data_IF_055383402257
#
_entry.id   IF_055383402257
#
_cell.length_a   1.000
_cell.length_b   1.000
_cell.length_c   1.000
_cell.angle_alpha   90.00
_cell.angle_beta   90.00
_cell.angle_gamma   90.00
#
_symmetry.space_group_name_H-M   'P 1'
#
loop_
_entity.id
_entity.type
_entity.pdbx_description
1 polymer ?
#
# COMPACT_ATOMS: atom_id res chain seq x y z
N UNK A 1 2.62 -18.91 -2.50
CA UNK A 1 3.32 -19.92 -2.61
C UNK A 1 3.75 -20.88 -1.96
N UNK A 2 4.26 -20.42 -0.62
CA UNK A 2 5.11 -21.17 0.48
C UNK A 2 3.77 -21.59 1.29
N UNK A 3 2.86 -22.04 1.68
CA UNK A 3 1.42 -22.28 2.08
C UNK A 3 1.46 -23.54 1.67
N UNK A 4 1.65 -23.51 0.15
CA UNK A 4 0.99 -24.87 -0.62
C UNK A 4 2.16 -26.00 -0.86
N UNK A 5 3.66 -25.57 -0.87
CA UNK A 5 5.04 -26.33 -0.99
C UNK A 5 5.56 -26.09 -2.43
N UNK A 6 4.59 -25.36 -3.47
CA UNK A 6 4.88 -25.00 -4.97
C UNK A 6 6.27 -24.23 -5.08
N UNK A 7 7.47 -24.40 -5.59
CA UNK A 7 8.24 -23.80 -5.92
C UNK A 7 7.90 -23.59 -7.30
N UNK A 8 7.57 -22.64 -8.23
CA UNK A 8 7.60 -22.47 -9.48
C UNK A 8 8.58 -22.43 -10.30
N UNK A 9 8.80 -23.24 -11.19
CA UNK A 9 10.19 -23.45 -12.04
C UNK A 9 10.73 -21.87 -12.36
N UNK A 10 9.53 -20.90 -12.65
CA UNK A 10 9.90 -19.34 -12.92
C UNK A 10 9.20 -18.46 -11.82
N UNK A 11 9.77 -17.52 -11.19
CA UNK A 11 9.08 -16.87 -10.37
C UNK A 11 8.44 -15.90 -11.05
N UNK A 12 7.11 -15.88 -10.91
CA UNK A 12 6.42 -15.23 -10.99
C UNK A 12 6.43 -13.68 -10.65
N UNK A 13 6.96 -12.56 -11.95
CA UNK A 13 7.04 -11.73 -11.18
C UNK A 13 6.40 -10.41 -12.20
N UNK A 14 5.98 -8.91 -11.29
CA UNK A 14 5.91 -8.75 -9.84
C UNK A 14 5.15 -9.48 -9.32
N UNK A 15 4.73 -9.66 -7.75
CA UNK A 15 3.80 -10.08 -6.81
C UNK A 15 4.26 -8.78 -6.32
N UNK A 16 2.70 -8.10 -5.67
CA UNK A 16 2.43 -7.20 -4.69
C UNK A 16 2.27 -7.50 -3.23
N UNK A 17 2.53 -9.36 -3.18
CA UNK A 17 2.10 -9.42 -1.76
C UNK A 17 3.12 -9.91 -0.94
N UNK A 18 3.49 -9.47 0.14
CA UNK A 18 4.75 -10.43 1.18
C UNK A 18 4.18 -11.74 1.50
N UNK A 19 5.08 -12.58 1.67
CA UNK A 19 4.87 -14.01 2.68
C UNK A 19 4.46 -13.34 4.16
N UNK A 20 3.32 -14.07 4.27
CA UNK A 20 2.91 -13.65 5.32
C UNK A 20 3.11 -15.34 6.46
N UNK A 21 3.80 -16.10 6.14
CA UNK A 21 4.22 -17.01 7.28
C UNK A 21 5.37 -16.37 8.01
N UNK A 22 5.92 -15.35 8.07
CA UNK A 22 7.10 -14.77 8.80
C UNK A 22 6.01 -13.67 10.03
N UNK A 23 5.00 -13.45 9.62
CA UNK A 23 4.08 -12.86 10.43
C UNK A 23 3.47 -14.12 11.55
N UNK A 24 2.91 -14.76 10.74
CA UNK A 24 2.62 -16.06 11.96
C UNK A 24 3.24 -16.66 12.46
N UNK A 25 4.55 -16.54 11.94
CA UNK A 25 5.72 -17.44 12.59
C UNK A 25 6.50 -16.63 13.90
N UNK A 26 6.06 -15.46 13.88
CA UNK A 26 7.52 -14.12 14.14
C UNK A 26 6.58 -13.41 14.87
N UNK A 27 7.57 -12.85 15.94
CA UNK A 27 6.62 -11.81 16.72
C UNK A 27 6.94 -10.50 15.93
N UNK A 28 6.92 -10.28 14.97
CA UNK A 28 7.12 -8.96 14.24
C UNK A 28 5.64 -8.69 13.82
N UNK A 29 4.92 -7.25 14.58
CA UNK A 29 3.85 -6.85 14.33
C UNK A 29 4.20 -5.34 13.52
N UNK A 30 5.06 -4.80 13.12
CA UNK A 30 5.27 -3.94 11.35
C UNK A 30 5.08 -4.84 10.17
N UNK A 31 4.40 -3.77 9.33
CA UNK A 31 4.58 -4.55 7.73
C UNK A 31 6.61 -3.73 7.09
N UNK A 32 7.10 -3.90 6.61
CA UNK A 32 7.99 -3.42 6.00
C UNK A 32 7.69 -2.24 4.50
N UNK A 33 6.35 -2.44 4.32
CA UNK A 33 5.95 -1.44 3.36
C UNK A 33 4.74 -1.17 2.98
N UNK A 34 3.99 -0.23 3.31
CA UNK A 34 2.80 0.06 3.20
C UNK A 34 1.73 -0.46 2.21
N UNK A 35 0.35 -0.60 2.04
CA UNK A 35 -0.18 -0.96 0.95
C UNK A 35 -0.92 -0.26 0.40
N UNK A 36 -0.86 -0.22 -0.97
CA UNK A 36 -2.01 0.58 -1.97
C UNK A 36 -3.16 -0.02 -1.96
N UNK A 37 -4.16 1.01 -2.44
CA UNK A 37 -5.88 0.32 -3.07
C UNK A 37 -5.82 1.82 -4.11
N UNK A 38 -6.73 1.11 -5.24
CA UNK A 38 -7.11 2.22 -6.05
C UNK A 38 -8.60 1.47 -6.42
N UNK A 39 -9.62 2.04 -6.54
CA UNK A 39 -11.25 1.57 -6.76
C UNK A 39 -11.88 2.65 -7.82
N UNK A 40 -11.74 2.29 -8.54
CA UNK A 40 -12.96 4.25 -9.43
C UNK A 40 -11.69 5.33 -9.44
N UNK A 41 -12.28 6.37 -8.70
CA UNK A 41 -12.03 7.74 -8.37
C UNK A 41 -11.04 7.13 -6.91
N UNK A 42 -11.27 6.40 -6.04
CA UNK A 42 -10.77 6.23 -4.50
C UNK A 42 -9.39 5.39 -4.90
N UNK A 43 -8.28 6.32 -4.39
CA UNK A 43 -6.98 5.80 -3.57
C UNK A 43 -6.86 5.95 -2.65
N UNK A 44 -5.89 4.83 -1.93
CA UNK A 44 -5.68 4.90 -0.42
C UNK A 44 -4.06 4.62 -0.52
N UNK A 45 -3.31 4.80 0.43
CA UNK A 45 -2.39 4.19 0.93
C UNK A 45 -2.40 3.91 2.76
N UNK A 46 -2.06 2.76 2.83
CA UNK A 46 -2.40 2.12 4.04
C UNK A 46 -1.34 2.18 4.84
N UNK A 47 -0.78 2.58 5.73
CA UNK A 47 0.85 2.19 6.95
C UNK A 47 0.35 1.71 8.00
N UNK A 48 1.52 1.98 8.72
CA UNK A 48 1.58 0.97 10.05
C UNK A 48 0.80 1.84 11.31
N UNK A 49 0.61 3.02 11.12
CA UNK A 49 -0.10 4.51 11.70
C UNK A 49 -0.89 5.05 10.77
N UNK A 50 -0.49 5.63 9.42
CA UNK A 50 -1.10 6.35 9.05
C UNK A 50 -1.90 5.75 7.69
N UNK A 51 -3.06 6.48 7.50
CA UNK A 51 -3.78 6.29 5.94
C UNK A 51 -3.50 7.33 5.60
N UNK A 52 -3.21 7.84 4.12
CA UNK A 52 -3.83 9.00 3.26
C UNK A 52 -4.62 8.04 2.46
N UNK A 53 -6.05 8.95 2.36
CA UNK A 53 -6.73 8.88 1.48
C UNK A 53 -7.31 9.90 0.39
N UNK A 54 -7.65 9.78 -0.92
CA UNK A 54 -8.24 10.32 -1.86
C UNK A 54 -9.85 9.87 -2.59
N UNK A 55 -10.65 10.52 -2.67
CA UNK A 55 -11.92 10.03 -2.84
C UNK A 55 -11.87 10.58 -4.71
N UNK A 56 -11.35 11.78 -4.59
CA UNK A 56 -12.00 12.27 -5.92
C UNK A 56 -10.39 12.43 -7.15
N UNK A 57 -9.74 10.81 -6.87
CA UNK A 57 -8.80 10.63 -8.50
C UNK A 57 -7.59 11.38 -7.31
N UNK A 58 -7.41 12.06 -6.73
CA UNK A 58 -6.12 12.89 -5.75
C UNK A 58 -5.99 14.17 -6.21
N UNK A 59 -7.08 14.82 -6.30
CA UNK A 59 -7.48 16.22 -6.51
C UNK A 59 -7.57 16.80 -5.00
N UNK A 60 -7.97 15.91 -4.03
CA UNK A 60 -7.83 16.10 -2.56
C UNK A 60 -7.29 15.14 -2.03
N UNK A 61 -7.11 15.51 -0.75
CA UNK A 61 -6.19 14.36 0.33
C UNK A 61 -6.57 14.63 1.50
N UNK A 62 -7.19 13.61 2.34
CA UNK A 62 -7.33 13.66 3.59
C UNK A 62 -6.10 12.07 4.09
N UNK A 63 -5.64 12.45 6.20
CA UNK A 63 -4.71 11.84 6.28
C UNK A 63 -5.17 11.23 7.59
N UNK A 64 -5.22 10.44 8.23
CA UNK A 64 -5.67 9.93 9.34
C UNK A 64 -4.74 9.34 10.05
N UNK A 65 -4.77 9.21 11.38
CA UNK A 65 -4.34 8.21 12.61
C UNK A 65 -4.66 7.21 12.85
N UNK A 66 -4.53 5.66 12.03
CA UNK A 66 -5.48 4.94 12.60
C UNK A 66 -5.01 4.08 13.86
N UNK A 67 -4.18 4.58 14.57
CA UNK A 67 -3.88 4.26 16.01
C UNK A 67 -4.55 4.92 16.69
N UNK A 68 -4.72 6.70 16.78
CA UNK A 68 -5.25 7.29 17.67
C UNK A 68 -6.92 7.50 16.77
N UNK A 69 -7.21 7.16 15.72
CA UNK A 69 -8.21 7.54 15.00
C UNK A 69 -8.55 6.66 14.18
N UNK A 70 -9.19 5.07 14.68
CA UNK A 70 -9.46 4.08 13.96
C UNK A 70 -10.82 3.87 13.18
N UNK A 71 -11.66 4.93 13.25
CA UNK A 71 -12.75 5.05 12.68
C UNK A 71 -12.85 6.42 11.68
N UNK A 72 -11.58 6.95 11.64
CA UNK A 72 -11.09 7.29 10.55
C UNK A 72 -12.10 8.86 10.16
N UNK A 73 -12.00 9.71 11.62
CA UNK A 73 -13.07 10.75 11.66
C UNK A 73 -12.45 11.66 11.97
N UNK A 74 -11.13 12.10 12.06
CA UNK A 74 -10.47 12.96 12.08
C UNK A 74 -9.25 13.04 11.04
N UNK A 75 -9.58 14.14 10.22
CA UNK A 75 -8.93 14.76 9.22
C UNK A 75 -6.94 15.30 9.64
N UNK A 76 -5.93 14.55 10.03
CA UNK A 76 -4.97 15.20 10.56
C UNK A 76 -3.82 15.96 9.27
N UNK A 77 -4.54 16.10 8.47
CA UNK A 77 -3.65 16.66 7.01
C UNK A 77 -2.44 17.86 7.31
N UNK A 78 -3.24 18.64 7.59
CA UNK A 78 -2.83 20.15 7.78
C UNK A 78 -1.66 20.20 8.92
N UNK A 79 -2.26 19.52 10.36
CA UNK A 79 -0.77 19.18 10.90
C UNK A 79 -0.08 18.26 10.87
N UNK A 80 -0.19 17.61 10.15
CA UNK A 80 1.03 16.28 9.82
C UNK A 80 1.31 16.78 7.94
N UNK A 81 1.70 17.53 7.84
CA UNK A 81 1.67 17.74 6.47
C UNK A 81 3.00 16.99 5.11
N UNK A 82 3.92 16.70 6.18
CA UNK A 82 5.10 16.31 6.05
C UNK A 82 4.67 14.89 5.69
N UNK A 83 3.84 13.71 6.45
CA UNK A 83 3.98 12.80 6.12
C UNK A 83 2.80 12.63 5.28
N UNK A 84 2.05 13.53 4.89
CA UNK A 84 0.89 13.43 3.63
C UNK A 84 1.98 13.64 2.67
N UNK A 85 3.05 14.45 2.60
CA UNK A 85 3.76 14.86 1.29
C UNK A 85 4.62 13.16 0.60
N UNK A 86 5.31 13.07 1.85
CA UNK A 86 6.10 11.50 2.17
C UNK A 86 4.75 10.35 1.41
N UNK A 87 3.53 10.05 2.14
CA UNK A 87 2.65 9.39 1.74
C UNK A 87 2.21 9.26 0.27
N UNK A 88 2.00 10.43 -0.24
CA UNK A 88 1.36 10.69 -1.12
C UNK A 88 2.99 10.57 -2.64
N UNK A 89 3.80 10.41 -2.59
CA UNK A 89 5.41 10.19 -3.28
C UNK A 89 4.85 8.67 -3.03
N UNK A 90 4.54 8.00 -2.23
CA UNK A 90 4.66 6.20 -2.03
C UNK A 90 4.07 5.96 -2.58
N UNK A 91 2.39 6.27 -2.65
CA UNK A 91 0.78 6.02 -3.46
C UNK A 91 1.53 6.38 -4.67
N UNK A 92 1.89 7.21 -5.29
CA UNK A 92 2.28 7.61 -6.86
C UNK A 92 3.03 6.84 -7.49
N UNK A 93 4.12 6.59 -5.97
CA UNK A 93 5.02 5.48 -7.11
C UNK A 93 4.52 3.84 -7.40
N UNK A 94 3.64 3.59 -5.88
CA UNK A 94 2.86 2.53 -6.48
C UNK A 94 1.75 2.58 -7.26
N UNK A 95 0.85 3.49 -7.61
CA UNK A 95 0.28 3.75 -8.33
C UNK A 95 1.18 3.19 -10.15
N UNK A 96 2.26 3.68 -10.27
CA UNK A 96 2.92 3.67 -11.25
C UNK A 96 3.29 1.97 -11.35
N UNK A 97 3.72 1.47 -10.71
CA UNK A 97 3.98 -0.20 -10.79
C UNK A 97 3.17 -0.88 -11.06
N UNK A 98 1.64 -0.71 -10.43
CA UNK A 98 0.22 -1.50 -11.07
C UNK A 98 0.07 -1.18 -12.21
N UNK A 99 0.32 0.20 -12.93
CA UNK A 99 0.26 0.36 -14.38
C UNK A 99 1.35 -0.01 -15.21
N UNK A 100 2.05 -0.50 -14.72
CA UNK A 100 3.38 -1.37 -15.79
C UNK A 100 2.82 -2.23 -15.73
N UNK A 101 2.56 -3.15 -14.68
CA UNK A 101 1.75 -4.39 -14.02
C UNK A 101 0.64 -4.71 -15.41
N UNK A 102 -0.30 -3.41 -15.34
CA UNK A 102 -1.66 -3.70 -16.10
C UNK A 102 -1.07 -3.81 -17.43
N UNK A 103 0.04 -3.16 -18.32
CA UNK A 103 0.56 -3.05 -19.38
C UNK A 103 1.34 -4.38 -19.58
N UNK A 104 1.33 -5.05 -18.71
CA UNK A 104 2.82 -6.52 -18.53
C UNK A 104 3.97 -5.89 -19.33
N UNK A 105 4.47 -4.86 -18.74
CA UNK A 105 5.59 -4.25 -19.26
C UNK A 105 7.09 -4.87 -18.27
N UNK A 106 6.43 -5.45 -17.24
CA UNK A 106 7.17 -5.86 -15.93
C UNK A 106 7.28 -7.16 -15.90
N UNK A 107 6.46 -7.94 -16.96
CA UNK A 107 6.14 -9.35 -17.02
C UNK A 107 7.50 -9.61 -18.12
N UNK A 108 9.31 -10.61 -17.59
CA UNK A 108 10.18 -10.89 -18.16
C UNK A 108 9.85 -12.30 -18.64
N UNK A 109 9.34 -12.84 -19.69
CA UNK A 109 8.94 -13.86 -20.24
C UNK A 109 10.52 -14.44 -20.29
#
# INVERSE_FOLDING_TARGET
>A
MKITGIKPDKPVEPVDGMDILNLVNSSARQRNADIGFISGKQRALVGNRYKLYSGDSGSTYELYDLITDPFEKNNIIYDNDHVAVEMKGSLEKWIKSCYESNKGRDYRF
#
